data_IF_325973669539
#
_entry.id   IF_325973669539
#
_cell.length_a   1.000
_cell.length_b   1.000
_cell.length_c   1.000
_cell.angle_alpha   90.00
_cell.angle_beta   90.00
_cell.angle_gamma   90.00
#
_symmetry.space_group_name_H-M   'P 1'
#
loop_
_entity.id
_entity.type
_entity.pdbx_description
1 polymer ?
#
# COMPACT_ATOMS: atom_id res chain seq x y z
N UNK A 1 -31.96 52.90 57.42
CA UNK A 1 -31.08 52.36 56.56
C UNK A 1 -29.84 52.35 56.85
N UNK A 2 -28.76 51.86 57.14
CA UNK A 2 -27.72 51.80 57.95
C UNK A 2 -27.19 52.92 56.84
N UNK A 3 -26.08 53.79 57.03
CA UNK A 3 -24.89 54.51 56.11
C UNK A 3 -24.03 53.40 55.60
N UNK A 4 -23.53 52.08 56.68
CA UNK A 4 -22.42 51.22 56.24
C UNK A 4 -23.15 50.10 55.40
N UNK A 5 -23.95 49.53 55.37
CA UNK A 5 -24.92 48.45 54.19
C UNK A 5 -24.35 48.61 53.22
N UNK A 6 -22.76 47.68 52.58
CA UNK A 6 -22.63 47.35 51.40
C UNK A 6 -23.68 46.80 50.49
N UNK A 7 -24.04 47.35 49.24
CA UNK A 7 -25.65 46.80 48.65
C UNK A 7 -24.65 45.33 47.53
N UNK A 8 -25.26 44.03 47.84
CA UNK A 8 -24.64 43.07 47.31
C UNK A 8 -24.71 43.04 46.07
N UNK A 9 -23.73 42.88 45.86
CA UNK A 9 -23.34 43.31 44.27
C UNK A 9 -22.90 42.10 43.21
N UNK A 10 -23.28 40.85 43.81
CA UNK A 10 -22.32 39.48 43.61
C UNK A 10 -23.32 39.28 42.23
N UNK A 11 -24.51 39.60 42.21
CA UNK A 11 -25.56 39.34 40.59
C UNK A 11 -24.74 40.24 39.08
N UNK A 12 -24.23 41.16 39.71
CA UNK A 12 -23.61 42.82 38.65
C UNK A 12 -22.33 41.95 37.82
N UNK A 13 -21.97 40.81 38.30
CA UNK A 13 -21.15 40.48 37.28
C UNK A 13 -21.19 39.22 36.19
N UNK A 14 -22.58 38.68 36.28
CA UNK A 14 -23.40 37.70 35.19
C UNK A 14 -22.37 36.78 35.37
N UNK A 15 -21.71 36.54 36.89
CA UNK A 15 -20.56 35.10 36.69
C UNK A 15 -21.57 34.20 36.02
N UNK A 16 -20.67 33.06 35.11
CA UNK A 16 -21.88 31.90 35.05
C UNK A 16 -21.82 31.05 35.91
N UNK A 17 -23.20 30.60 36.51
CA UNK A 17 -23.12 29.61 37.71
C UNK A 17 -22.47 28.29 37.53
N UNK A 18 -22.03 27.55 38.72
CA UNK A 18 -21.17 26.29 38.43
C UNK A 18 -22.09 25.46 37.38
N UNK A 19 -23.31 25.72 37.16
CA UNK A 19 -23.90 24.64 36.67
C UNK A 19 -24.13 24.85 35.38
N UNK A 20 -23.83 26.08 34.93
CA UNK A 20 -23.62 26.43 33.58
C UNK A 20 -22.29 26.37 32.60
N UNK A 21 -21.67 26.28 33.62
CA UNK A 21 -20.12 26.15 33.70
C UNK A 21 -20.11 24.69 33.30
N UNK A 22 -20.47 23.86 34.17
CA UNK A 22 -20.53 22.42 33.92
C UNK A 22 -21.45 21.92 32.53
N UNK A 23 -22.83 22.22 32.24
CA UNK A 23 -23.26 22.45 31.07
C UNK A 23 -22.61 22.55 29.89
N UNK A 24 -21.69 23.71 29.94
CA UNK A 24 -20.90 23.88 28.88
C UNK A 24 -19.39 23.28 28.55
N UNK A 25 -18.95 22.83 29.80
CA UNK A 25 -18.15 22.01 29.55
C UNK A 25 -18.88 20.41 29.10
N UNK A 26 -19.67 19.82 29.56
CA UNK A 26 -20.31 18.80 29.16
C UNK A 26 -20.42 18.55 27.45
N UNK A 27 -20.99 19.73 26.98
CA UNK A 27 -21.47 20.13 25.59
C UNK A 27 -20.05 20.31 24.53
N UNK A 28 -18.93 20.59 25.03
CA UNK A 28 -17.59 20.76 24.65
C UNK A 28 -16.87 19.29 24.54
N UNK A 29 -16.68 18.53 25.47
CA UNK A 29 -16.65 16.95 25.64
C UNK A 29 -17.37 16.71 24.40
N UNK A 30 -18.55 16.57 24.41
CA UNK A 30 -19.61 15.98 23.38
C UNK A 30 -19.13 15.90 22.15
N UNK A 31 -18.61 17.27 21.44
CA UNK A 31 -18.09 17.77 20.55
C UNK A 31 -16.57 16.80 20.65
N UNK A 32 -16.09 17.01 21.09
CA UNK A 32 -14.97 16.33 21.29
C UNK A 32 -14.80 15.02 20.73
N UNK A 33 -15.60 14.29 22.05
CA UNK A 33 -15.97 12.88 21.29
C UNK A 33 -16.41 12.42 20.13
N UNK A 34 -17.32 13.25 19.66
CA UNK A 34 -18.23 12.95 18.24
C UNK A 34 -16.84 13.44 17.56
N UNK A 35 -16.05 14.25 17.33
CA UNK A 35 -15.23 14.72 16.41
C UNK A 35 -13.85 13.47 16.03
N UNK A 36 -13.92 12.90 17.66
CA UNK A 36 -12.82 11.84 17.54
C UNK A 36 -13.46 10.24 17.20
N UNK A 37 -14.78 10.18 17.31
CA UNK A 37 -15.61 9.28 16.71
C UNK A 37 -15.43 9.30 15.10
N UNK A 38 -15.63 10.84 14.94
CA UNK A 38 -14.98 10.96 12.51
C UNK A 38 -13.87 10.39 12.96
N UNK A 39 -12.79 10.88 13.13
CA UNK A 39 -11.94 10.07 13.01
C UNK A 39 -11.22 8.95 12.93
N UNK A 40 -12.26 8.35 14.65
CA UNK A 40 -11.35 6.86 14.34
C UNK A 40 -12.10 6.34 13.16
N UNK A 41 -13.41 6.30 12.57
CA UNK A 41 -14.23 5.67 11.70
C UNK A 41 -13.45 6.33 10.13
N UNK A 42 -12.85 6.97 9.46
CA UNK A 42 -12.08 7.64 8.71
C UNK A 42 -10.62 6.56 8.83
N UNK A 43 -10.03 6.87 9.93
CA UNK A 43 -8.73 6.08 10.18
C UNK A 43 -9.07 4.38 10.02
N UNK A 44 -10.21 4.03 10.61
CA UNK A 44 -10.42 2.91 10.37
C UNK A 44 -10.53 2.21 8.59
N UNK A 45 -11.59 2.96 7.71
CA UNK A 45 -11.63 3.21 6.58
C UNK A 45 -10.11 2.94 5.85
N UNK A 46 -9.31 3.88 6.48
CA UNK A 46 -8.03 3.95 5.61
C UNK A 46 -7.36 2.98 5.77
N UNK A 47 -7.23 2.42 6.95
CA UNK A 47 -6.56 1.03 7.17
C UNK A 47 -7.02 0.07 6.34
N UNK A 48 -8.57 -0.29 6.64
CA UNK A 48 -9.08 -1.34 5.71
C UNK A 48 -8.84 -0.96 4.12
N UNK A 49 -8.90 0.10 3.16
CA UNK A 49 -8.42 -0.07 2.10
C UNK A 49 -6.88 -0.21 1.55
N UNK A 50 -5.92 0.42 3.06
CA UNK A 50 -4.70 0.08 2.82
C UNK A 50 -4.14 -1.61 2.41
N UNK A 51 -5.12 -2.18 3.44
CA UNK A 51 -4.83 -4.05 3.59
C UNK A 51 -5.09 -4.55 2.31
N UNK A 52 -6.55 -3.77 1.94
CA UNK A 52 -7.10 -4.20 0.30
C UNK A 52 -5.77 -4.01 -0.68
N UNK A 53 -5.76 -2.41 -0.79
CA UNK A 53 -4.02 -2.95 -1.52
C UNK A 53 -2.89 -3.30 -1.58
N UNK A 54 -2.75 -3.82 -0.53
CA UNK A 54 -1.66 -4.32 -0.14
C UNK A 54 -1.79 -6.22 -0.89
N UNK A 55 -2.93 -6.34 -0.42
CA UNK A 55 -3.31 -7.78 -0.38
C UNK A 55 -3.28 -7.68 -2.31
N UNK A 56 -3.70 -6.91 -3.03
CA UNK A 56 -3.81 -6.47 -4.69
C UNK A 56 -2.41 -6.88 -5.07
N UNK A 57 -1.35 -5.97 -4.23
CA UNK A 57 -0.02 -6.06 -4.69
C UNK A 57 0.80 -7.29 -4.23
N UNK A 58 0.55 -7.63 -3.18
CA UNK A 58 1.31 -9.20 -2.80
C UNK A 58 0.65 -10.77 -3.92
N UNK A 59 -0.84 -10.42 -4.51
CA UNK A 59 -1.25 -10.74 -5.25
C UNK A 59 -0.55 -11.12 -6.74
N UNK A 60 -0.62 -9.34 -7.15
CA UNK A 60 0.11 -9.18 -8.20
C UNK A 60 1.67 -9.28 -8.56
N UNK A 61 2.85 -9.04 -7.44
CA UNK A 61 3.75 -9.70 -7.04
C UNK A 61 4.08 -11.04 -7.30
N UNK A 62 3.15 -11.90 -6.60
CA UNK A 62 3.19 -13.45 -7.08
C UNK A 62 3.25 -13.64 -8.00
N UNK A 63 2.33 -13.11 -9.31
CA UNK A 63 2.01 -13.36 -10.65
C UNK A 63 2.98 -13.15 -11.43
N UNK A 64 3.43 -11.82 -10.94
CA UNK A 64 4.67 -11.64 -11.64
C UNK A 64 6.14 -12.36 -11.53
N UNK A 65 6.11 -12.83 -10.52
CA UNK A 65 7.47 -14.11 -10.01
C UNK A 65 6.91 -15.13 -11.03
N UNK A 66 6.33 -15.34 -10.60
CA UNK A 66 5.35 -17.24 -11.56
C UNK A 66 5.87 -17.02 -13.20
N UNK A 67 5.26 -15.57 -14.11
CA UNK A 67 5.47 -15.62 -14.92
C UNK A 67 6.97 -15.08 -15.28
N UNK A 68 7.69 -14.73 -14.22
CA UNK A 68 9.46 -14.41 -14.83
C UNK A 68 9.92 -15.73 -14.53
N UNK A 69 9.88 -16.85 -13.93
CA UNK A 69 10.06 -17.76 -13.49
C UNK A 69 9.65 -18.43 -14.56
N UNK A 70 8.65 -18.92 -15.27
CA UNK A 70 7.95 -19.47 -16.56
C UNK A 70 9.15 -18.67 -17.90
N UNK A 71 9.39 -17.51 -17.88
CA UNK A 71 10.03 -17.07 -19.17
C UNK A 71 11.29 -17.22 -18.92
N UNK A 72 11.85 -17.14 -18.14
CA UNK A 72 13.33 -17.76 -17.69
C UNK A 72 13.70 -19.53 -18.37
N UNK A 73 12.47 -20.11 -17.37
CA UNK A 73 12.70 -21.75 -18.13
C UNK A 73 12.38 -22.26 -19.26
N UNK A 74 11.70 -20.82 -20.45
CA UNK A 74 11.48 -21.01 -21.83
C UNK A 74 12.74 -20.17 -22.71
N UNK A 75 13.29 -19.41 -22.10
CA UNK A 75 14.62 -18.91 -22.31
C UNK A 75 15.84 -20.07 -22.64
N UNK A 76 15.52 -20.73 -20.59
CA UNK A 76 16.87 -21.87 -20.99
C UNK A 76 17.02 -23.22 -21.73
N UNK A 77 15.40 -23.46 -21.83
CA UNK A 77 15.30 -23.95 -23.21
C UNK A 77 15.54 -24.04 -24.90
N UNK A 78 15.31 -22.83 -24.72
CA UNK A 78 15.14 -22.15 -26.25
C UNK A 78 17.17 -22.01 -26.16
N UNK A 79 17.28 -22.05 -25.55
CA UNK A 79 19.43 -21.73 -25.32
C UNK A 79 19.73 -23.06 -25.57
N UNK A 80 19.38 -24.13 -24.98
CA UNK A 80 19.93 -25.68 -25.14
C UNK A 80 19.51 -26.43 -26.74
N UNK A 81 18.39 -25.85 -27.24
CA UNK A 81 17.81 -26.08 -28.56
C UNK A 81 19.02 -25.52 -29.58
N UNK A 82 19.25 -24.18 -29.46
CA UNK A 82 19.97 -23.46 -30.37
C UNK A 82 21.69 -23.92 -29.92
N UNK A 83 22.30 -24.37 -28.97
CA UNK A 83 23.27 -24.77 -29.14
C UNK A 83 23.21 -26.36 -29.56
N UNK A 84 22.16 -26.88 -29.26
CA UNK A 84 22.10 -28.18 -30.25
C UNK A 84 22.23 -28.11 -31.64
N UNK A 85 21.23 -26.76 -32.54
CA UNK A 85 21.21 -26.91 -34.01
C UNK A 85 22.54 -26.17 -34.13
N UNK A 86 23.38 -25.25 -33.35
CA UNK A 86 24.70 -24.38 -33.55
C UNK A 86 25.59 -25.75 -34.01
N UNK A 87 25.53 -26.81 -33.07
CA UNK A 87 26.62 -27.79 -32.93
C UNK A 87 26.05 -28.99 -34.08
N UNK A 88 24.61 -29.45 -34.77
CA UNK A 88 24.47 -30.14 -35.84
C UNK A 88 25.45 -29.47 -36.94
N UNK A 89 24.93 -28.35 -37.24
CA UNK A 89 24.92 -27.08 -38.16
C UNK A 89 26.90 -27.04 -38.51
N UNK A 90 27.53 -27.12 -37.40
CA UNK A 90 28.82 -27.31 -37.32
C UNK A 90 29.56 -28.51 -38.10
N UNK A 91 28.81 -29.94 -37.84
CA UNK A 91 28.86 -31.01 -38.05
C UNK A 91 28.43 -31.22 -39.40
N UNK A 92 27.26 -30.67 -39.72
CA UNK A 92 26.77 -30.91 -41.47
C UNK A 92 28.01 -29.55 -42.28
N UNK A 93 28.57 -28.98 -41.84
CA UNK A 93 29.25 -28.16 -42.28
C UNK A 93 30.75 -28.73 -43.32
N UNK A 94 31.09 -29.74 -41.83
CA UNK A 94 32.45 -30.12 -41.66
C UNK A 94 32.05 -31.73 -42.52
N UNK A 95 30.80 -32.52 -42.75
CA UNK A 95 30.40 -33.08 -43.91
C UNK A 95 30.83 -33.05 -45.01
N UNK A 96 30.28 -32.00 -45.55
CA UNK A 96 29.79 -31.03 -46.82
C UNK A 96 31.29 -30.56 -46.91
N UNK A 97 32.07 -29.84 -46.09
CA UNK A 97 33.30 -29.67 -47.00
C UNK A 97 34.65 -30.97 -47.31
N UNK A 98 34.07 -32.45 -46.49
CA UNK A 98 34.94 -33.66 -46.44
C UNK A 98 34.38 -34.14 -47.82
N UNK A 99 33.28 -34.03 -48.51
CA UNK A 99 32.63 -34.28 -49.68
C UNK A 99 33.06 -33.70 -50.98
N UNK A 100 32.75 -32.15 -50.53
CA UNK A 100 33.36 -31.74 -51.51
C UNK A 100 35.17 -31.54 -52.36
N UNK A 101 36.10 -31.74 -51.20
CA UNK A 101 37.08 -32.48 -51.37
C UNK A 101 37.67 -33.84 -52.24
N UNK A 102 36.43 -34.57 -51.75
CA UNK A 102 36.72 -36.29 -52.24
C UNK A 102 36.00 -36.06 -53.74
N UNK A 103 35.17 -35.32 -54.41
CA UNK A 103 34.52 -35.03 -55.38
C UNK A 103 35.85 -34.27 -56.53
N UNK A 104 36.79 -34.23 -55.99
CA UNK A 104 38.05 -33.58 -57.05
C UNK A 104 38.74 -34.27 -57.22
N UNK A 105 39.13 -35.21 -56.92
CA UNK A 105 40.51 -36.49 -57.36
C UNK A 105 39.60 -37.20 -58.17
#
# INVERSE_FOLDING_TARGET
MDPYEIEDTSDWLGSPTRLETVQHYASMLEEDIQALKRKLRAAKENITGLIEVNDQLSANLTNARAWLANREAETTVQLGEIQRLTFINDQLEKQVRALSTNGTA
#
